data_IF_817550290924
#
_entry.id   IF_817550290924
#
_cell.length_a   1.000
_cell.length_b   1.000
_cell.length_c   1.000
_cell.angle_alpha   90.00
_cell.angle_beta   90.00
_cell.angle_gamma   90.00
#
_symmetry.space_group_name_H-M   'P 1'
#
loop_
_entity.id
_entity.type
_entity.pdbx_description
1 polymer ?
#
# COMPACT_ATOMS: atom_id res chain seq x y z
N UNK A 1 -18.80 14.35 30.88
CA UNK A 1 -19.52 15.89 29.89
C UNK A 1 -19.47 14.05 28.41
N UNK A 2 -20.73 13.67 28.20
CA UNK A 2 -20.51 12.79 27.36
C UNK A 2 -20.17 13.50 25.96
N UNK A 3 -19.92 13.69 24.93
CA UNK A 3 -19.69 14.29 23.75
C UNK A 3 -20.79 13.75 22.98
N UNK A 4 -21.64 15.20 22.63
CA UNK A 4 -22.60 14.65 21.75
C UNK A 4 -21.67 14.21 20.33
N UNK A 5 -22.12 13.20 19.95
CA UNK A 5 -21.71 12.59 18.29
C UNK A 5 -22.43 13.77 17.34
N UNK A 6 -21.36 14.11 16.47
CA UNK A 6 -22.37 15.34 15.22
C UNK A 6 -22.83 14.51 14.62
N UNK A 7 -23.85 14.36 14.46
CA UNK A 7 -24.54 14.18 13.24
C UNK A 7 -23.72 14.26 12.33
N UNK A 8 -23.60 13.35 10.84
CA UNK A 8 -22.53 13.36 9.47
C UNK A 8 -23.51 14.28 8.93
N UNK A 9 -22.36 15.59 8.24
CA UNK A 9 -23.21 16.49 7.38
C UNK A 9 -23.90 16.37 5.64
N UNK A 10 -23.29 15.05 5.76
CA UNK A 10 -23.99 14.33 4.40
C UNK A 10 -24.81 13.98 4.51
N UNK A 11 -26.35 13.60 3.72
CA UNK A 11 -27.37 12.58 3.76
C UNK A 11 -27.30 12.14 2.38
N UNK A 12 -27.74 10.56 2.63
CA UNK A 12 -27.96 9.29 1.20
C UNK A 12 -28.22 10.25 0.10
N UNK A 13 -29.17 11.17 -0.08
CA UNK A 13 -29.33 12.11 -0.94
C UNK A 13 -28.80 12.71 -1.74
N UNK A 14 -27.87 13.53 -0.75
CA UNK A 14 -27.10 14.37 -1.26
C UNK A 14 -25.80 13.66 -1.42
N UNK A 15 -25.83 12.64 -0.97
CA UNK A 15 -24.50 11.73 -1.96
C UNK A 15 -25.07 11.25 -3.00
N UNK A 16 -26.30 11.01 -3.73
CA UNK A 16 -26.52 10.56 -4.95
C UNK A 16 -26.76 11.59 -5.80
N UNK A 17 -26.88 12.87 -5.40
CA UNK A 17 -27.01 14.36 -6.17
C UNK A 17 -25.83 15.10 -6.49
N UNK A 18 -24.70 14.77 -5.47
CA UNK A 18 -23.24 15.51 -5.79
C UNK A 18 -22.45 14.92 -7.44
N UNK A 19 -22.54 15.77 -8.48
CA UNK A 19 -22.18 15.86 -9.64
C UNK A 19 -20.49 16.10 -9.38
N UNK A 20 -20.49 17.39 -9.07
CA UNK A 20 -19.27 18.62 -9.18
C UNK A 20 -17.92 17.23 -8.64
N UNK A 21 -16.98 17.56 -9.33
CA UNK A 21 -15.51 16.97 -9.00
C UNK A 21 -15.34 17.73 -7.33
N UNK A 22 -14.90 17.23 -6.38
CA UNK A 22 -14.58 17.67 -5.20
C UNK A 22 -14.38 16.65 -3.99
N UNK A 23 -14.06 17.45 -3.01
CA UNK A 23 -14.64 16.28 -1.40
C UNK A 23 -15.06 17.52 -0.85
N UNK A 24 -16.29 16.26 -0.40
CA UNK A 24 -17.21 17.02 0.64
C UNK A 24 -17.12 16.19 1.62
N UNK A 25 -17.08 16.94 3.24
CA UNK A 25 -16.59 16.06 4.30
C UNK A 25 -17.98 15.93 5.26
N UNK A 26 -18.50 14.69 5.93
CA UNK A 26 -19.34 14.83 6.25
C UNK A 26 -18.92 14.97 8.00
N UNK A 27 -17.70 15.20 7.88
CA UNK A 27 -17.60 15.03 9.55
C UNK A 27 -16.56 13.90 10.19
N UNK A 28 -15.82 13.91 10.69
CA UNK A 28 -15.11 13.18 11.44
C UNK A 28 -13.66 12.69 10.73
N UNK A 29 -13.33 13.45 9.61
CA UNK A 29 -12.01 13.19 8.96
C UNK A 29 -12.93 12.43 7.60
N UNK A 30 -14.32 11.53 7.42
CA UNK A 30 -15.19 11.56 6.52
C UNK A 30 -15.61 12.28 5.34
N UNK A 31 -14.75 11.57 3.95
CA UNK A 31 -15.25 12.49 2.91
C UNK A 31 -15.61 11.86 1.78
N UNK A 32 -16.85 12.31 1.44
CA UNK A 32 -17.25 11.79 -0.47
C UNK A 32 -16.57 12.62 -1.33
N UNK A 33 -15.63 11.40 -1.94
CA UNK A 33 -14.65 12.16 -3.17
C UNK A 33 -15.58 12.05 -4.55
N UNK A 34 -15.36 12.91 -5.42
CA UNK A 34 -16.22 13.12 -6.64
C UNK A 34 -15.26 13.05 -6.96
N UNK A 35 -15.01 12.08 -8.64
CA UNK A 35 -13.81 12.55 -9.49
C UNK A 35 -14.06 13.12 -10.55
N UNK A 36 -12.93 13.93 -11.23
CA UNK A 36 -13.49 14.50 -13.20
C UNK A 36 -14.66 13.82 -13.83
N UNK A 37 -14.65 12.16 -14.00
CA UNK A 37 -15.08 11.44 -14.35
C UNK A 37 -16.55 11.08 -14.01
N UNK A 38 -17.18 12.05 -12.63
CA UNK A 38 -18.29 11.28 -11.98
C UNK A 38 -18.37 9.86 -11.30
N UNK A 39 -16.67 9.60 -11.03
CA UNK A 39 -16.69 8.88 -10.09
C UNK A 39 -16.86 9.34 -8.79
N UNK A 40 -17.51 8.12 -7.80
CA UNK A 40 -17.65 8.66 -6.44
C UNK A 40 -17.33 7.59 -5.30
N UNK A 41 -16.61 7.85 -4.60
CA UNK A 41 -15.20 6.74 -3.41
C UNK A 41 -15.37 7.60 -2.19
N UNK A 42 -15.72 6.95 -0.96
CA UNK A 42 -15.43 7.19 0.08
C UNK A 42 -14.42 7.30 0.52
N UNK A 43 -13.53 8.26 1.31
CA UNK A 43 -12.30 8.54 2.17
C UNK A 43 -12.16 8.78 3.58
N UNK A 44 -11.54 8.39 4.50
CA UNK A 44 -11.31 8.75 5.80
C UNK A 44 -9.88 9.63 5.76
N UNK A 45 -9.82 11.08 6.12
CA UNK A 45 -8.48 11.36 6.96
C UNK A 45 -8.13 10.91 8.37
N UNK A 46 -7.21 10.56 8.62
CA UNK A 46 -6.62 9.89 9.70
C UNK A 46 -5.52 11.18 9.87
N UNK A 47 -4.72 11.56 11.24
CA UNK A 47 -3.93 12.18 11.91
C UNK A 47 -3.61 11.04 12.75
N UNK A 48 -1.96 11.07 12.46
CA UNK A 48 -1.01 10.16 13.46
C UNK A 48 0.06 10.50 13.77
N UNK A 49 1.05 11.19 14.53
CA UNK A 49 2.34 11.56 14.77
C UNK A 49 2.99 12.57 13.94
N UNK A 50 1.78 13.53 13.96
CA UNK A 50 1.86 15.03 12.96
C UNK A 50 1.67 14.58 11.50
N UNK A 51 1.67 13.55 11.08
CA UNK A 51 1.18 12.59 9.70
C UNK A 51 0.15 12.70 9.07
N UNK A 52 -0.76 13.47 8.24
CA UNK A 52 -1.86 13.32 7.83
C UNK A 52 -2.05 12.06 6.71
N UNK A 53 -2.50 10.84 6.86
CA UNK A 53 -3.29 9.95 5.87
C UNK A 53 -4.46 10.10 5.06
N UNK A 54 -4.47 9.54 3.84
CA UNK A 54 -6.04 9.59 3.56
C UNK A 54 -6.06 7.78 2.75
N UNK A 55 -7.25 7.62 3.79
CA UNK A 55 -7.47 6.03 3.49
C UNK A 55 -8.97 5.76 3.10
N UNK A 56 -8.74 5.29 1.33
CA UNK A 56 -9.80 4.65 0.27
C UNK A 56 -10.63 3.60 1.72
N UNK A 57 -12.36 3.86 1.70
CA UNK A 57 -13.32 2.75 2.16
C UNK A 57 -14.06 2.38 1.12
N UNK A 58 -13.84 2.48 -0.39
CA UNK A 58 -14.40 1.92 -1.44
C UNK A 58 -15.53 3.26 -1.88
N UNK A 59 -15.63 2.41 -2.94
CA UNK A 59 -16.71 3.25 -4.50
C UNK A 59 -18.61 3.71 -3.45
N UNK A 60 -18.87 4.95 -3.53
CA UNK A 60 -19.73 5.28 -3.32
C UNK A 60 -21.21 4.16 -3.71
N UNK A 61 -20.76 3.63 -4.95
CA UNK A 61 -21.86 2.63 -5.60
C UNK A 61 -21.70 1.35 -4.89
N UNK A 62 -20.73 1.30 -4.23
CA UNK A 62 -20.99 -0.37 -3.53
C UNK A 62 -21.07 -0.22 -1.97
N UNK A 63 -20.81 1.28 -1.63
CA UNK A 63 -20.49 1.69 -0.08
C UNK A 63 -21.56 2.25 0.25
N UNK A 64 -22.43 2.62 0.62
CA UNK A 64 -23.84 3.16 1.01
C UNK A 64 -23.04 3.95 2.33
N UNK A 65 -23.38 5.85 2.85
CA UNK A 65 -22.87 6.19 3.81
C UNK A 65 -23.32 5.75 4.83
N UNK A 66 -23.34 5.22 5.19
CA UNK A 66 -23.90 4.42 6.77
C UNK A 66 -22.85 3.50 6.82
N UNK A 67 -22.15 2.65 6.03
CA UNK A 67 -21.44 1.71 5.69
C UNK A 67 -20.15 2.32 5.39
N UNK A 68 -19.91 3.50 5.39
CA UNK A 68 -18.87 4.53 5.18
C UNK A 68 -18.57 5.22 5.99
N UNK A 69 -19.49 5.46 7.19
CA UNK A 69 -19.79 5.55 8.77
C UNK A 69 -18.64 4.91 9.60
N UNK A 70 -19.20 3.54 9.27
CA UNK A 70 -19.00 2.30 10.24
C UNK A 70 -17.88 2.62 9.70
N UNK A 71 -17.24 2.31 8.64
CA UNK A 71 -15.78 1.68 7.99
C UNK A 71 -14.71 2.96 8.68
N UNK A 72 -15.37 4.44 8.38
CA UNK A 72 -14.19 5.06 9.33
C UNK A 72 -14.12 5.41 10.67
N UNK A 73 -15.30 5.09 11.50
CA UNK A 73 -14.82 4.58 12.71
C UNK A 73 -13.91 3.69 12.59
N UNK A 74 -13.90 2.64 12.55
CA UNK A 74 -13.11 1.24 12.64
C UNK A 74 -11.76 1.65 11.94
N UNK A 75 -11.48 2.44 10.56
CA UNK A 75 -10.41 3.04 10.72
C UNK A 75 -10.01 3.68 11.78
N UNK A 76 -10.11 4.73 11.97
CA UNK A 76 -9.78 5.78 13.46
C UNK A 76 -9.48 5.05 14.75
N UNK A 77 -10.62 3.88 15.15
CA UNK A 77 -9.98 2.84 15.87
C UNK A 77 -8.57 2.23 16.04
N UNK A 78 -8.14 1.76 14.83
CA UNK A 78 -7.23 1.25 14.35
C UNK A 78 -6.20 2.18 14.84
N UNK A 79 -5.96 3.31 14.07
CA UNK A 79 -5.00 4.34 14.63
C UNK A 79 -4.97 4.50 15.68
N UNK A 80 -6.10 4.84 16.68
CA UNK A 80 -5.37 5.76 17.78
C UNK A 80 -4.62 3.58 18.57
N UNK A 81 -5.39 2.72 18.44
CA UNK A 81 -4.50 1.67 18.75
C UNK A 81 -2.94 1.19 18.13
N UNK A 82 -2.65 2.34 17.65
CA UNK A 82 -1.01 2.53 16.91
C UNK A 82 -1.13 1.64 15.77
N UNK A 83 -2.39 0.61 15.14
CA UNK A 83 -2.50 -0.33 14.44
C UNK A 83 -2.51 0.71 12.93
N UNK A 84 -1.83 0.08 11.81
CA UNK A 84 -1.70 0.49 10.38
C UNK A 84 -3.18 -0.36 10.18
N UNK A 85 -4.04 0.41 9.34
CA UNK A 85 -5.40 0.22 8.75
C UNK A 85 -4.56 -0.33 7.39
N UNK A 86 -3.45 0.34 6.65
CA UNK A 86 -3.20 -0.46 4.85
C UNK A 86 -2.67 -2.06 5.64
N UNK A 87 -1.64 -1.84 6.30
CA UNK A 87 -1.27 -3.17 6.64
C UNK A 87 -2.22 -4.22 7.10
N UNK A 88 -3.25 -3.89 8.05
CA UNK A 88 -4.12 -5.05 8.47
C UNK A 88 -4.87 -5.41 7.25
N UNK A 89 -5.57 -4.38 6.16
CA UNK A 89 -5.81 -4.51 5.14
C UNK A 89 -5.21 -5.69 4.11
N UNK A 90 -3.92 -5.29 4.06
CA UNK A 90 -2.81 -6.28 3.26
C UNK A 90 -2.92 -7.43 3.87
N UNK A 91 -3.09 -7.50 5.21
CA UNK A 91 -2.90 -9.31 5.66
C UNK A 91 -4.34 -9.96 5.88
N UNK A 92 -5.14 -9.19 5.56
CA UNK A 92 -6.43 -9.68 5.43
C UNK A 92 -6.78 -9.61 3.65
N UNK A 93 -6.08 -9.43 2.79
CA UNK A 93 -6.25 -9.66 1.73
C UNK A 93 -5.35 -10.63 1.10
N UNK A 94 -4.17 -11.03 1.83
CA UNK A 94 -3.49 -12.21 2.22
C UNK A 94 -2.28 -11.29 0.91
N UNK A 95 -2.21 -10.36 0.12
CA UNK A 95 -0.92 -9.62 -0.43
C UNK A 95 0.11 -9.66 0.69
N UNK A 96 1.28 -10.12 0.53
CA UNK A 96 2.19 -9.79 1.42
C UNK A 96 3.06 -8.43 0.75
N UNK A 97 4.11 -7.89 1.91
CA UNK A 97 4.95 -6.83 1.64
C UNK A 97 5.91 -7.37 1.05
N UNK A 98 6.98 -6.52 0.76
CA UNK A 98 8.47 -6.87 -0.19
C UNK A 98 8.75 -8.03 0.03
N UNK A 99 9.39 -6.96 1.46
CA UNK A 99 10.03 -8.22 2.87
C UNK A 99 9.64 -9.33 2.94
N UNK A 100 8.40 -9.72 3.39
CA UNK A 100 7.96 -11.04 2.83
C UNK A 100 7.68 -11.87 1.86
N UNK A 101 7.23 -11.13 0.91
CA UNK A 101 7.65 -11.72 -0.75
C UNK A 101 9.36 -12.02 -0.44
N UNK A 102 10.25 -11.78 -0.69
CA UNK A 102 11.77 -11.67 -0.18
C UNK A 102 12.06 -12.75 0.21
N UNK A 103 11.56 -12.96 1.56
CA UNK A 103 11.38 -14.07 2.21
C UNK A 103 11.29 -15.61 1.58
N UNK A 104 9.65 -15.71 1.14
CA UNK A 104 8.78 -16.78 0.41
C UNK A 104 9.96 -17.14 -0.58
N UNK A 105 10.05 -16.01 -1.71
CA UNK A 105 11.34 -16.64 -2.96
C UNK A 105 12.27 -17.02 -2.29
N UNK A 106 13.21 -16.45 -1.33
CA UNK A 106 14.39 -16.98 -0.34
C UNK A 106 14.17 -18.51 0.08
N UNK A 107 13.24 -18.86 1.05
CA UNK A 107 12.69 -20.26 1.26
C UNK A 107 12.62 -21.27 0.29
N UNK A 108 12.15 -20.41 -0.93
CA UNK A 108 11.70 -21.42 -1.83
C UNK A 108 13.08 -21.65 -2.94
N UNK A 109 13.78 -20.94 -3.26
CA UNK A 109 14.77 -20.87 -3.89
C UNK A 109 16.28 -21.55 -3.20
N UNK A 110 16.36 -21.18 -2.18
CA UNK A 110 17.83 -21.49 -1.53
C UNK A 110 17.88 -23.36 -1.54
N UNK A 111 16.63 -24.33 -1.12
CA UNK A 111 17.22 -25.50 -1.77
C UNK A 111 17.53 -25.67 -2.88
N UNK A 112 17.47 -24.95 -3.52
CA UNK A 112 18.23 -25.44 -5.67
C UNK A 112 19.81 -24.78 -5.45
N UNK A 113 19.98 -23.91 -4.42
CA UNK A 113 21.66 -22.93 -4.49
C UNK A 113 22.39 -24.23 -3.63
N UNK A 114 23.16 -24.20 -4.77
CA UNK A 114 24.62 -25.32 -4.06
C UNK A 114 25.83 -24.26 -3.06
N UNK A 115 25.44 -23.24 -3.15
CA UNK A 115 26.74 -22.01 -2.57
C UNK A 115 26.48 -21.19 -1.67
N UNK A 116 26.29 -22.00 0.07
CA UNK A 116 25.79 -20.82 0.53
C UNK A 116 26.47 -19.71 1.03
N UNK A 117 27.19 -19.28 0.49
CA UNK A 117 27.84 -17.42 0.59
C UNK A 117 27.28 -17.17 -0.29
N UNK A 118 26.65 -17.38 -1.31
CA UNK A 118 25.95 -17.12 -2.28
C UNK A 118 24.22 -16.55 -1.62
N UNK A 119 24.11 -17.33 -1.00
CA UNK A 119 22.87 -17.63 -0.26
C UNK A 119 22.39 -16.49 0.67
N UNK A 120 23.72 -15.90 1.93
CA UNK A 120 23.71 -15.20 2.47
C UNK A 120 23.73 -13.95 1.90
N UNK A 121 24.62 -13.67 0.93
CA UNK A 121 24.51 -12.34 -0.05
C UNK A 121 23.11 -11.93 -0.84
N UNK A 122 22.29 -12.67 -0.91
CA UNK A 122 21.17 -12.67 -1.91
C UNK A 122 20.51 -11.90 -0.57
N UNK A 123 20.36 -12.11 0.19
CA UNK A 123 19.11 -11.23 0.97
C UNK A 123 20.01 -10.13 1.74
N UNK A 124 20.93 -10.23 2.29
CA UNK A 124 21.92 -8.92 2.45
C UNK A 124 21.79 -7.56 1.96
N UNK A 125 21.80 -8.13 0.67
CA UNK A 125 21.95 -6.65 -0.36
C UNK A 125 20.51 -6.27 -0.56
N UNK A 126 19.32 -6.97 -0.22
CA UNK A 126 18.13 -6.86 -0.33
C UNK A 126 17.51 -5.77 0.98
N UNK A 127 18.61 -6.19 1.83
CA UNK A 127 18.65 -5.49 2.85
C UNK A 127 18.93 -4.18 3.27
N UNK A 128 20.38 -4.17 2.60
CA UNK A 128 20.94 -2.98 2.47
C UNK A 128 20.02 -1.66 1.67
N UNK A 129 19.81 -2.58 0.91
CA UNK A 129 19.76 -1.55 -0.62
C UNK A 129 18.05 -1.37 -0.47
N UNK A 130 17.10 -1.99 -0.77
CA UNK A 130 15.60 -2.46 -1.06
C UNK A 130 15.14 -2.42 -0.02
N UNK A 131 15.43 -3.12 0.91
CA UNK A 131 14.43 -2.96 2.31
C UNK A 131 13.79 -1.62 2.93
N UNK A 132 15.44 -0.38 2.94
CA UNK A 132 14.79 0.73 3.59
C UNK A 132 13.66 1.60 2.75
N UNK A 133 13.32 1.16 1.55
CA UNK A 133 12.57 1.96 0.53
C UNK A 133 11.31 1.17 0.46
N UNK A 134 11.87 -0.04 0.06
CA UNK A 134 10.16 -0.98 -0.14
C UNK A 134 10.10 -1.98 0.25
N UNK A 135 10.44 -2.21 1.27
CA UNK A 135 10.25 -3.71 2.45
C UNK A 135 8.95 -3.77 2.79
N UNK A 136 8.60 -2.13 3.07
CA UNK A 136 7.17 -2.37 3.96
C UNK A 136 6.11 -2.08 3.11
N UNK A 137 6.18 -2.17 1.89
CA UNK A 137 5.33 -1.65 1.18
C UNK A 137 5.02 -3.03 0.45
N UNK A 138 3.62 -2.90 -0.30
CA UNK A 138 2.84 -4.03 -0.21
C UNK A 138 3.36 -4.62 -1.82
N UNK A 139 3.96 -5.75 -2.31
CA UNK A 139 4.47 -6.04 -3.25
C UNK A 139 3.68 -5.36 -4.77
N UNK A 140 2.13 -5.67 -4.79
CA UNK A 140 1.26 -4.89 -6.09
C UNK A 140 1.33 -3.32 -5.96
N UNK A 141 1.78 -3.09 -4.90
CA UNK A 141 2.22 -1.12 -5.14
C UNK A 141 3.73 -1.03 -5.41
N UNK A 142 4.56 -1.95 -5.55
CA UNK A 142 5.91 -1.29 -6.16
C UNK A 142 5.85 -0.79 -7.77
N UNK A 143 6.64 -0.07 -7.82
CA UNK A 143 6.50 0.98 -9.26
C UNK A 143 7.71 0.93 -9.60
N UNK A 144 8.38 0.82 -11.28
CA UNK A 144 9.33 1.07 -11.70
C UNK A 144 10.21 2.36 -11.28
N UNK A 145 9.72 3.86 -11.14
CA UNK A 145 10.27 4.54 -10.64
C UNK A 145 10.60 4.48 -8.86
N UNK A 146 9.97 3.82 -8.03
CA UNK A 146 10.30 3.52 -6.48
C UNK A 146 12.15 2.68 -7.10
N UNK A 147 12.00 1.57 -7.65
CA UNK A 147 13.29 0.41 -7.79
C UNK A 147 14.02 1.52 -8.84
N UNK A 148 13.76 2.23 -9.89
CA UNK A 148 14.77 3.25 -10.25
C UNK A 148 15.52 4.36 -9.28
N UNK A 149 14.81 4.54 -8.15
CA UNK A 149 15.36 5.43 -7.07
C UNK A 149 16.50 4.62 -6.01
N UNK A 150 16.40 3.47 -5.68
CA UNK A 150 16.81 2.70 -5.28
C UNK A 150 17.90 2.10 -5.48
N UNK A 151 18.07 1.91 -7.09
CA UNK A 151 19.15 1.74 -8.08
C UNK A 151 20.02 2.90 -8.26
N UNK A 152 19.91 4.27 -8.66
CA UNK A 152 20.10 5.26 -8.56
C UNK A 152 21.46 5.68 -7.61
N UNK A 153 20.92 5.51 -6.50
CA UNK A 153 22.43 5.81 -5.70
C UNK A 153 23.60 4.64 -5.43
N UNK A 154 23.63 3.81 -6.15
CA UNK A 154 24.30 2.73 -5.92
C UNK A 154 24.63 2.34 -7.16
N UNK A 155 24.42 2.75 -8.62
CA UNK A 155 24.74 2.65 -10.17
C UNK A 155 26.09 3.09 -10.12
N UNK A 156 26.38 4.21 -10.31
CA UNK A 156 27.63 4.42 -10.00
C UNK A 156 29.02 4.34 -9.79
N UNK A 157 28.38 3.75 -8.25
CA UNK A 157 29.92 3.53 -7.48
C UNK A 157 29.84 2.15 -6.92
N UNK A 158 28.34 1.03 -7.64
CA UNK A 158 28.99 -0.15 -6.95
C UNK A 158 28.01 -1.42 -8.23
N UNK A 159 28.14 -0.85 -9.69
CA UNK A 159 27.25 -0.93 -10.65
C UNK A 159 27.17 -2.51 -10.70
N UNK A 160 28.15 -3.55 -10.23
CA UNK A 160 28.10 -4.88 -10.28
C UNK A 160 26.83 -5.24 -8.92
N UNK A 161 26.99 -4.54 -8.04
CA UNK A 161 25.72 -4.89 -6.78
C UNK A 161 24.49 -3.90 -7.42
N UNK A 162 24.04 -3.21 -8.11
CA UNK A 162 23.07 -2.66 -9.04
C UNK A 162 22.49 -3.82 -9.58
N UNK A 163 23.18 -4.09 -10.34
CA UNK A 163 22.80 -4.96 -11.25
C UNK A 163 21.79 -6.55 -10.66
N UNK A 164 22.77 -7.07 -9.66
CA UNK A 164 22.48 -8.28 -9.14
C UNK A 164 21.29 -7.82 -8.10
N UNK A 165 21.18 -6.39 -7.42
CA UNK A 165 19.75 -5.93 -6.79
C UNK A 165 18.42 -6.00 -7.36
N UNK A 166 19.05 -5.14 -8.44
CA UNK A 166 17.79 -5.04 -9.55
C UNK A 166 17.45 -6.69 -10.29
N UNK A 167 18.26 -7.78 -10.45
CA UNK A 167 17.74 -9.32 -10.79
C UNK A 167 17.04 -9.57 -9.49
N UNK A 168 17.16 -9.30 -8.28
CA UNK A 168 16.99 -10.11 -7.27
C UNK A 168 15.39 -8.94 -7.14
N UNK A 169 15.15 -7.86 -7.03
CA UNK A 169 14.06 -7.30 -7.21
C UNK A 169 13.26 -7.38 -8.06
N UNK A 170 13.50 -7.63 -9.67
CA UNK A 170 12.58 -8.36 -10.35
C UNK A 170 12.26 -9.79 -10.34
N UNK A 171 13.22 -11.08 -9.73
CA UNK A 171 12.53 -12.30 -9.49
C UNK A 171 11.70 -12.27 -8.52
N UNK A 172 11.77 -11.41 -7.37
CA UNK A 172 10.41 -11.28 -6.33
C UNK A 172 9.16 -10.87 -6.46
N UNK A 173 8.91 -9.68 -7.97
CA UNK A 173 8.24 -9.74 -8.81
C UNK A 173 7.61 -10.54 -9.65
N UNK A 174 8.48 -11.07 -10.05
CA UNK A 174 7.56 -11.97 -11.59
C UNK A 174 7.00 -13.13 -10.41
N UNK A 175 7.89 -14.09 -9.48
CA UNK A 175 7.06 -14.40 -8.33
C UNK A 175 5.65 -14.14 -8.08
N UNK A 176 5.85 -12.99 -7.67
CA UNK A 176 4.44 -12.21 -7.29
C UNK A 176 3.29 -12.46 -8.53
N UNK A 177 3.96 -12.09 -9.77
CA UNK A 177 3.14 -12.36 -10.59
C UNK A 177 2.67 -13.76 -10.68
N UNK A 178 3.29 -14.48 -10.66
CA UNK A 178 3.08 -15.72 -11.28
C UNK A 178 2.40 -16.48 -9.81
N UNK A 179 1.99 -16.06 -8.58
CA UNK A 179 1.26 -16.00 -7.37
C UNK A 179 -0.56 -15.32 -7.03
N UNK A 180 -0.43 -14.74 -8.36
CA UNK A 180 -1.42 -13.85 -8.43
C UNK A 180 -1.54 -12.36 -7.23
N UNK A 181 -0.34 -12.00 -6.60
CA UNK A 181 -0.29 -10.64 -5.56
C UNK A 181 -0.05 -9.82 -6.73
N UNK A 182 -0.17 -9.94 -8.10
CA UNK A 182 0.19 -8.73 -8.68
C UNK A 182 0.12 -8.70 -9.99
N UNK A 183 -0.66 -7.85 -10.82
CA UNK A 183 -1.39 -8.32 -12.62
C UNK A 183 -0.44 -8.24 -13.52
N UNK A 184 0.94 -7.73 -13.31
CA UNK A 184 1.76 -7.24 -13.97
C UNK A 184 3.11 -7.17 -13.71
N UNK A 185 4.44 -7.55 -14.35
CA UNK A 185 5.56 -7.17 -14.40
C UNK A 185 6.19 -5.97 -13.67
N UNK A 186 7.59 -5.23 -13.43
CA UNK A 186 8.15 -4.13 -12.91
C UNK A 186 8.19 -3.32 -15.15
N UNK A 187 6.93 -2.34 -15.06
CA UNK A 187 7.56 -1.64 -16.27
C UNK A 187 8.61 -0.41 -16.16
N UNK A 188 10.03 -0.98 -16.70
CA UNK A 188 11.29 -0.41 -15.89
C UNK A 188 11.43 0.72 -17.61
N UNK A 189 10.24 1.51 -18.26
CA UNK A 189 10.62 2.55 -19.09
C UNK A 189 10.69 3.70 -18.46
#
# INVERSE_FOLDING_TARGET
>A
QCGKSKMGNLTATAVKATKAAGRYGDGDGLYLVVGKSGSRSWMVRVQKDGRRRDIGLGSAKKVSLAIARDRATIVRSQVELGIDPIAERRKSAGIPTFREAAALVYAEQRKAWKNKKHNAQWISSLEAYAFPAIGDRAINQIDGPAVRDILATIWLTKHETATRVRQRINTIIDWAVAKGYRDAPLSMA
#
